data_IF_970027492042
#
_entry.id   IF_970027492042
#
_cell.length_a   1.000
_cell.length_b   1.000
_cell.length_c   1.000
_cell.angle_alpha   90.00
_cell.angle_beta   90.00
_cell.angle_gamma   90.00
#
_symmetry.space_group_name_H-M   'P 1'
#
loop_
_entity.id
_entity.type
_entity.pdbx_description
1 polymer ?
#
# COMPACT_ATOMS: atom_id res chain seq x y z
N UNK A 1 -11.17 26.32 6.40
CA UNK A 1 -10.27 26.19 6.23
C UNK A 1 -9.23 24.84 6.80
N UNK A 2 -9.00 23.88 5.80
CA UNK A 2 -8.64 22.40 6.32
C UNK A 2 -6.97 23.01 6.74
N UNK A 3 -6.38 22.96 7.97
CA UNK A 3 -5.39 22.55 7.95
C UNK A 3 -4.64 21.36 7.46
N UNK A 4 -3.08 21.65 6.46
CA UNK A 4 -2.53 21.12 5.53
C UNK A 4 -1.65 20.25 6.07
N UNK A 5 -1.61 20.54 7.85
CA UNK A 5 -0.99 19.04 8.15
C UNK A 5 -2.12 17.81 8.00
N UNK A 6 -1.70 17.16 6.92
CA UNK A 6 -2.88 15.73 6.40
C UNK A 6 -2.42 14.59 8.34
N UNK A 7 -3.25 14.72 9.25
CA UNK A 7 -2.67 13.54 10.03
C UNK A 7 -3.17 12.39 9.46
N UNK A 8 -2.28 11.44 9.27
CA UNK A 8 -2.33 10.40 8.70
C UNK A 8 -3.33 9.36 9.51
N UNK A 9 -4.35 8.77 8.54
CA UNK A 9 -5.02 8.04 9.71
C UNK A 9 -4.90 6.36 9.35
N UNK A 10 -5.16 5.76 10.30
CA UNK A 10 -5.29 4.41 9.97
C UNK A 10 -5.72 3.90 8.86
N UNK A 11 -7.01 4.19 8.60
CA UNK A 11 -7.87 4.05 7.18
C UNK A 11 -7.24 4.43 6.26
N UNK A 12 -6.37 5.05 6.19
CA UNK A 12 -5.31 5.94 4.82
C UNK A 12 -4.29 4.67 4.75
N UNK A 13 -3.47 4.02 6.04
CA UNK A 13 -2.35 3.15 5.81
C UNK A 13 -3.17 1.64 5.30
N UNK A 14 -4.19 1.52 5.77
CA UNK A 14 -4.92 0.26 5.52
C UNK A 14 -6.48 0.43 4.92
N UNK A 15 -6.02 0.75 3.53
CA UNK A 15 -7.23 0.92 2.62
C UNK A 15 -7.41 -0.10 1.39
N UNK A 16 -8.06 -0.07 1.01
CA UNK A 16 -9.03 -0.92 0.39
C UNK A 16 -8.63 -0.67 -0.99
N UNK A 17 -7.78 -1.40 -2.03
CA UNK A 17 -7.12 -1.49 -3.26
C UNK A 17 -7.73 -2.67 -4.44
N UNK A 18 -7.02 -2.48 -5.66
CA UNK A 18 -7.18 -3.44 -6.63
C UNK A 18 -5.14 -3.47 -6.70
N UNK A 19 -5.02 -5.02 -7.32
CA UNK A 19 -3.84 -5.26 -7.75
C UNK A 19 -3.49 -4.27 -9.51
N UNK A 20 -2.15 -4.45 -9.80
CA UNK A 20 -0.87 -5.01 -9.05
C UNK A 20 -0.19 -3.68 -8.18
N UNK A 21 -0.72 -2.48 -8.46
CA UNK A 21 0.59 -1.20 -7.79
C UNK A 21 -0.75 -0.19 -7.53
N UNK A 22 -0.38 0.38 -6.39
CA UNK A 22 -1.08 1.32 -5.26
C UNK A 22 -0.89 3.21 -5.92
N UNK A 23 0.48 3.03 -7.01
CA UNK A 23 0.30 4.64 -7.29
C UNK A 23 -0.01 4.68 -8.96
N UNK A 24 0.18 2.70 -9.55
CA UNK A 24 0.10 3.04 -10.81
C UNK A 24 -1.63 2.55 -11.16
N UNK A 25 -2.00 1.95 -10.52
CA UNK A 25 -3.08 0.98 -10.38
C UNK A 25 -4.67 2.12 -9.95
N UNK A 26 -4.41 1.41 -8.01
CA UNK A 26 -5.56 2.03 -7.01
C UNK A 26 -5.01 3.84 -7.12
N UNK A 27 -4.10 4.32 -7.56
CA UNK A 27 -3.48 6.13 -7.90
C UNK A 27 -4.88 6.50 -8.93
N UNK A 28 -4.51 5.76 -9.85
CA UNK A 28 -5.41 6.48 -11.35
C UNK A 28 -7.17 6.04 -11.35
N UNK A 29 -7.35 4.90 -10.52
CA UNK A 29 -8.66 4.76 -10.44
C UNK A 29 -9.54 5.54 -9.73
N UNK A 30 -8.85 6.10 -8.57
CA UNK A 30 -9.37 7.20 -7.76
C UNK A 30 -8.89 8.15 -8.36
N UNK A 31 -8.54 8.84 -8.38
CA UNK A 31 -8.29 9.98 -9.74
C UNK A 31 -9.54 10.27 -10.39
N UNK A 32 -9.27 9.09 -11.39
CA UNK A 32 -10.36 9.42 -12.13
C UNK A 32 -12.11 9.48 -11.84
N UNK A 33 -12.14 8.19 -10.26
CA UNK A 33 -13.54 9.00 -10.13
C UNK A 33 -13.51 10.00 -9.24
N UNK A 34 -12.69 10.46 -8.86
CA UNK A 34 -12.48 11.99 -8.17
C UNK A 34 -13.13 12.90 -9.36
N UNK A 35 -12.57 12.60 -10.51
CA UNK A 35 -12.27 13.74 -11.52
C UNK A 35 -14.30 13.29 -11.61
N UNK A 36 -14.65 12.63 -12.07
CA UNK A 36 -15.62 12.37 -12.49
C UNK A 36 -16.77 13.14 -11.26
N UNK A 37 -16.74 13.09 -9.81
CA UNK A 37 -17.35 13.61 -8.80
C UNK A 37 -17.57 14.68 -9.07
N UNK A 38 -16.35 15.41 -9.62
CA UNK A 38 -16.03 16.59 -9.45
C UNK A 38 -16.82 17.21 -10.49
N UNK A 39 -17.22 16.94 -11.46
CA UNK A 39 -18.58 17.72 -12.77
C UNK A 39 -19.30 17.84 -11.83
N UNK A 40 -20.12 18.61 -12.85
CA UNK A 40 -21.51 19.37 -12.45
C UNK A 40 -22.36 18.82 -12.75
N UNK A 41 -22.33 17.51 -14.03
CA UNK A 41 -22.87 16.74 -14.59
C UNK A 41 -22.21 15.63 -15.63
N UNK A 42 -22.84 14.02 -15.43
CA UNK A 42 -22.19 13.32 -16.22
C UNK A 42 -21.46 13.40 -17.60
N UNK A 43 -20.20 12.94 -18.06
CA UNK A 43 -20.20 13.55 -19.06
C UNK A 43 -20.59 12.54 -20.16
N UNK A 44 -20.51 12.89 -21.19
CA UNK A 44 -20.36 11.77 -22.55
C UNK A 44 -19.47 11.41 -22.79
N UNK A 45 -18.09 12.71 -23.01
CA UNK A 45 -16.51 11.65 -23.24
C UNK A 45 -15.82 12.47 -22.48
N UNK A 46 -15.06 11.71 -22.02
CA UNK A 46 -13.71 11.48 -21.14
C UNK A 46 -12.48 11.83 -22.58
N UNK A 47 -11.46 12.35 -21.63
CA UNK A 47 -9.78 12.34 -22.72
C UNK A 47 -9.02 12.34 -21.33
N UNK A 48 -8.32 11.17 -21.32
CA UNK A 48 -7.24 11.20 -20.32
C UNK A 48 -5.97 11.07 -21.14
N UNK A 49 -4.87 11.70 -20.35
CA UNK A 49 -3.64 11.40 -20.50
C UNK A 49 -3.09 10.80 -19.69
N UNK A 50 -2.43 9.77 -19.72
CA UNK A 50 -1.14 8.77 -18.90
C UNK A 50 0.25 9.45 -18.78
N UNK A 51 1.01 10.40 -17.60
CA UNK A 51 1.94 11.08 -17.83
C UNK A 51 3.39 10.50 -17.10
N UNK A 52 4.49 10.59 -17.85
CA UNK A 52 5.46 9.86 -17.31
C UNK A 52 5.49 8.61 -17.06
N UNK A 53 5.67 8.26 -15.35
CA UNK A 53 5.87 6.96 -15.45
C UNK A 53 4.32 6.21 -15.45
N UNK A 54 3.34 6.85 -15.15
CA UNK A 54 2.17 6.47 -15.44
C UNK A 54 2.18 5.79 -17.11
N UNK A 55 2.73 6.44 -18.05
CA UNK A 55 2.90 6.22 -19.33
C UNK A 55 3.47 5.14 -19.90
N UNK A 56 4.34 4.82 -19.17
CA UNK A 56 6.00 3.59 -19.24
C UNK A 56 5.91 2.87 -19.04
N UNK A 57 5.01 2.69 -17.80
CA UNK A 57 4.61 1.24 -17.61
C UNK A 57 2.93 0.97 -16.88
N UNK A 58 2.62 2.18 -17.75
CA UNK A 58 0.76 2.44 -17.80
C UNK A 58 0.18 0.82 -18.24
N UNK A 59 0.57 -0.27 -18.93
CA UNK A 59 -0.01 -1.12 -19.51
C UNK A 59 0.14 -2.27 -18.77
N UNK A 60 1.47 -2.16 -18.36
CA UNK A 60 1.69 -3.51 -17.12
C UNK A 60 1.32 -3.51 -16.22
N UNK A 61 1.30 -2.35 -15.46
CA UNK A 61 -0.07 -2.06 -14.05
C UNK A 61 -0.99 -1.77 -14.42
N UNK A 62 -1.72 -1.73 -15.26
CA UNK A 62 -3.26 -1.79 -15.40
C UNK A 62 -3.63 -0.28 -15.56
N UNK A 63 -2.96 0.84 -15.57
CA UNK A 63 -3.37 2.08 -15.46
C UNK A 63 -4.23 2.78 -16.36
N UNK A 64 -4.53 1.84 -17.59
CA UNK A 64 -5.23 2.51 -18.68
C UNK A 64 -6.72 1.55 -18.23
N UNK A 65 -6.43 0.36 -17.54
CA UNK A 65 -7.86 0.24 -17.06
C UNK A 65 -8.24 -0.04 -15.52
N UNK A 66 -7.16 1.22 -14.70
CA UNK A 66 -7.90 1.66 -13.64
C UNK A 66 -8.84 2.67 -14.13
N UNK A 67 -7.90 4.00 -14.75
CA UNK A 67 -9.28 4.96 -15.33
C UNK A 67 -10.12 4.60 -15.99
N UNK A 68 -10.30 3.92 -17.03
CA UNK A 68 -11.63 3.28 -17.49
C UNK A 68 -12.46 2.67 -16.11
N UNK A 69 -12.55 2.09 -15.94
CA UNK A 69 -13.27 1.51 -14.20
C UNK A 69 -13.52 2.69 -13.58
N UNK A 70 -12.61 3.87 -13.10
CA UNK A 70 -12.90 4.74 -12.48
C UNK A 70 -13.80 5.82 -12.77
N UNK A 71 -13.36 5.92 -14.34
CA UNK A 71 -14.60 6.74 -15.30
C UNK A 71 -16.23 6.07 -15.13
N UNK A 72 -16.15 4.69 -14.84
CA UNK A 72 -17.70 4.22 -14.72
C UNK A 72 -18.16 4.56 -13.89
N UNK A 73 -17.30 4.85 -12.75
CA UNK A 73 -17.72 5.22 -11.24
C UNK A 73 -17.41 3.82 -10.21
N UNK A 74 -16.69 2.99 -10.66
CA UNK A 74 -16.20 2.55 -9.66
C UNK A 74 -14.95 2.46 -8.98
N UNK A 75 -14.80 1.92 -7.70
CA UNK A 75 -13.41 2.48 -6.75
C UNK A 75 -13.15 0.55 -6.35
N UNK A 76 -12.22 0.83 -5.79
CA UNK A 76 -11.74 -0.41 -5.21
C UNK A 76 -12.49 -1.59 -4.64
N UNK A 77 -13.20 -0.39 -3.98
CA UNK A 77 -13.77 -1.73 -3.17
C UNK A 77 -15.30 -2.18 -3.68
N UNK A 78 -16.35 -1.12 -5.16
CA UNK A 78 -17.12 -1.54 -5.09
C UNK A 78 -16.90 -2.44 -6.52
N UNK A 79 -15.66 -2.13 -7.43
CA UNK A 79 -15.14 -2.62 -8.48
C UNK A 79 -15.78 -4.03 -8.58
N UNK A 80 -16.62 -5.01 -9.40
CA UNK A 80 -16.46 -6.13 -9.30
C UNK A 80 -15.25 -7.06 -9.99
N UNK A 81 -14.93 -8.19 -9.51
CA UNK A 81 -13.78 -8.91 -9.88
C UNK A 81 -13.34 -9.38 -11.73
N UNK A 82 -14.68 -9.50 -11.89
CA UNK A 82 -14.86 -10.23 -13.13
C UNK A 82 -14.81 -8.26 -14.24
N UNK A 83 -15.30 -7.49 -13.68
CA UNK A 83 -15.66 -6.22 -14.57
C UNK A 83 -14.38 -5.94 -15.86
N UNK A 84 -15.50 -5.75 -16.76
CA UNK A 84 -14.54 -5.78 -18.10
C UNK A 84 -14.28 -3.80 -17.81
N UNK A 85 -13.16 -3.26 -18.83
CA UNK A 85 -12.10 -4.71 -19.44
C UNK A 85 -11.53 -5.45 -18.34
N UNK A 86 -11.50 -6.44 -18.89
CA UNK A 86 -10.49 -7.46 -18.11
C UNK A 86 -9.12 -7.29 -17.40
N UNK A 87 -8.44 -7.78 -16.74
CA UNK A 87 -7.40 -7.48 -15.81
C UNK A 87 -6.05 -8.77 -16.98
N UNK A 88 -5.03 -7.88 -17.34
CA UNK A 88 -4.03 -8.73 -18.40
C UNK A 88 -4.57 -8.78 -20.35
N UNK A 89 -5.89 -8.27 -20.08
CA UNK A 89 -6.66 -8.41 -21.25
C UNK A 89 -6.16 -7.08 -22.43
N UNK A 90 -6.37 -7.04 -24.02
CA UNK A 90 -6.27 -5.61 -24.58
C UNK A 90 -7.12 -4.55 -24.31
N UNK A 91 -7.14 -4.12 -24.21
CA UNK A 91 -7.86 -2.43 -23.84
C UNK A 91 -7.87 -1.37 -25.09
N UNK A 92 -8.66 -1.56 -25.94
CA UNK A 92 -8.39 0.25 -26.78
C UNK A 92 -8.42 1.09 -26.47
N UNK A 93 -7.35 2.20 -26.57
CA UNK A 93 -7.64 3.43 -26.25
C UNK A 93 -8.74 4.30 -26.98
N UNK A 94 -9.51 4.05 -27.68
CA UNK A 94 -10.78 4.63 -27.14
C UNK A 94 -11.84 3.40 -27.17
N UNK A 95 -13.00 3.74 -26.61
CA UNK A 95 -14.36 3.09 -26.46
C UNK A 95 -15.14 3.35 -25.77
N UNK A 96 -16.35 2.48 -25.10
CA UNK A 96 -17.20 3.06 -24.22
C UNK A 96 -16.79 1.80 -23.05
N UNK A 97 -17.51 2.81 -21.95
CA UNK A 97 -17.60 1.75 -20.45
C UNK A 97 -18.79 2.37 -19.77
N UNK A 98 -19.52 1.45 -19.39
CA UNK A 98 -20.75 1.42 -18.40
C UNK A 98 -20.58 0.84 -17.23
N UNK A 99 -20.86 2.01 -16.23
CA UNK A 99 -20.80 1.36 -14.99
C UNK A 99 -21.92 2.05 -14.28
N UNK A 100 -21.79 2.36 -12.88
CA UNK A 100 -23.12 2.73 -11.52
C UNK A 100 -23.18 4.04 -11.83
N UNK A 101 -22.05 4.87 -12.96
CA UNK A 101 -22.26 6.48 -12.83
C UNK A 101 -23.25 6.61 -14.75
N UNK A 102 -23.13 5.56 -15.05
CA UNK A 102 -24.13 5.46 -16.50
C UNK A 102 -22.69 5.34 -17.27
N UNK A 103 -23.18 5.49 -18.71
CA UNK A 103 -22.13 5.50 -19.89
C UNK A 103 -21.23 6.42 -20.49
N UNK A 104 -19.68 6.33 -20.68
CA UNK A 104 -19.37 7.55 -20.87
C UNK A 104 -18.16 6.55 -22.12
N UNK A 105 -18.02 7.86 -22.86
CA UNK A 105 -16.91 7.34 -24.23
C UNK A 105 -15.90 7.60 -23.56
N UNK A 106 -14.26 7.26 -24.10
CA UNK A 106 -13.24 7.34 -22.99
C UNK A 106 -12.09 6.92 -24.45
N UNK A 107 -10.91 8.25 -23.97
CA UNK A 107 -10.08 8.15 -24.79
C UNK A 107 -8.75 8.63 -24.25
N UNK A 108 -7.60 7.31 -24.40
CA UNK A 108 -6.70 7.26 -23.09
C UNK A 108 -5.39 7.51 -24.43
N UNK A 109 -4.41 8.76 -24.13
CA UNK A 109 -3.56 9.19 -24.24
C UNK A 109 -1.73 8.91 -23.35
N UNK A 110 -1.16 7.94 -23.93
CA UNK A 110 0.19 7.43 -23.40
C UNK A 110 1.38 8.29 -23.89
N UNK A 111 1.65 9.61 -22.81
CA UNK A 111 2.74 10.30 -22.85
C UNK A 111 3.98 10.50 -21.96
N UNK A 112 5.24 9.70 -22.57
CA UNK A 112 5.99 9.20 -21.66
C UNK A 112 6.93 10.49 -20.88
N UNK A 113 6.89 11.99 -21.50
CA UNK A 113 7.21 13.01 -20.62
C UNK A 113 6.17 13.24 -19.75
N UNK A 114 6.89 13.41 -18.41
CA UNK A 114 6.69 13.53 -17.59
C UNK A 114 6.01 15.22 -17.25
N UNK A 115 4.73 15.35 -16.40
CA UNK A 115 4.35 16.80 -15.84
C UNK A 115 5.29 17.65 -14.81
N UNK A 116 5.98 18.43 -15.05
CA UNK A 116 6.80 19.16 -14.13
C UNK A 116 7.19 18.97 -12.50
N UNK A 117 5.78 18.96 -12.47
CA UNK A 117 4.92 18.48 -10.67
C UNK A 117 5.75 17.30 -10.19
N UNK A 118 5.45 16.39 -11.01
CA UNK A 118 5.36 14.79 -10.72
C UNK A 118 5.42 13.64 -11.49
N UNK A 119 6.54 12.69 -11.41
CA UNK A 119 6.36 11.92 -12.34
C UNK A 119 4.76 10.65 -12.87
N UNK A 120 4.11 10.82 -11.99
CA UNK A 120 2.89 9.85 -11.91
C UNK A 120 1.73 10.97 -12.44
N UNK A 121 1.50 11.52 -13.20
CA UNK A 121 0.86 12.37 -13.49
C UNK A 121 -0.27 12.30 -14.23
N UNK A 122 -1.48 12.70 -14.27
CA UNK A 122 -2.64 12.30 -15.42
C UNK A 122 -3.51 14.08 -15.61
N UNK A 123 -3.57 13.82 -16.79
CA UNK A 123 -4.80 14.61 -17.56
C UNK A 123 -5.80 14.76 -17.66
N UNK A 124 -6.91 14.78 -17.23
CA UNK A 124 -8.74 14.44 -17.75
C UNK A 124 -9.32 15.86 -18.28
N UNK A 125 -9.60 16.06 -19.57
CA UNK A 125 -10.96 16.59 -19.92
C UNK A 125 -12.21 16.39 -20.31
N UNK A 126 -13.17 16.87 -20.26
CA UNK A 126 -14.50 16.34 -20.58
C UNK A 126 -15.44 17.07 -20.95
N UNK A 127 -16.38 16.42 -22.00
CA UNK A 127 -17.40 17.46 -22.65
C UNK A 127 -19.07 16.24 -22.44
N UNK A 128 -19.37 17.33 -22.65
CA UNK A 128 -21.36 16.68 -22.25
C UNK A 128 -21.95 16.32 -23.72
N UNK A 129 -23.32 15.39 -24.34
CA UNK A 129 -23.68 14.98 -24.66
C UNK A 129 -23.40 15.71 -26.10
N UNK A 130 -23.78 17.39 -25.70
CA UNK A 130 -24.37 18.15 -27.14
C UNK A 130 -22.29 18.98 -27.46
N UNK A 131 -21.28 18.74 -27.04
CA UNK A 131 -20.07 18.39 -27.42
C UNK A 131 -19.67 19.89 -26.14
N UNK A 132 -20.56 20.33 -25.42
CA UNK A 132 -19.75 21.70 -24.62
C UNK A 132 -19.15 21.26 -23.44
N UNK A 133 -17.90 21.95 -23.08
CA UNK A 133 -16.82 21.52 -22.26
C UNK A 133 -16.87 21.46 -20.51
N UNK A 134 -17.01 20.58 -20.01
CA UNK A 134 -17.56 20.40 -18.72
C UNK A 134 -16.02 20.77 -17.98
N UNK A 135 -15.02 20.33 -18.32
CA UNK A 135 -13.57 20.35 -17.26
C UNK A 135 -12.66 20.16 -18.70
N UNK A 136 -11.47 21.20 -18.74
CA UNK A 136 -10.33 21.35 -19.77
C UNK A 136 -9.01 20.46 -19.01
N UNK A 137 -8.60 20.13 -19.23
CA UNK A 137 -7.30 19.47 -18.46
C UNK A 137 -7.26 19.60 -17.32
N UNK A 138 -7.69 19.24 -16.46
CA UNK A 138 -7.61 19.08 -15.24
C UNK A 138 -6.61 18.14 -14.58
N UNK A 139 -5.45 18.45 -13.74
CA UNK A 139 -4.30 17.14 -13.39
C UNK A 139 -4.43 16.85 -11.73
N UNK A 140 -4.20 15.35 -12.19
CA UNK A 140 -3.78 14.63 -10.80
C UNK A 140 -3.00 14.22 -10.51
N UNK A 141 -2.59 14.03 -9.30
CA UNK A 141 -0.96 13.03 -9.36
C UNK A 141 -0.95 12.28 -8.28
N UNK A 142 -0.82 10.51 -8.94
CA UNK A 142 -0.94 9.52 -7.66
C UNK A 142 0.48 10.05 -7.13
N UNK A 143 0.40 10.05 -5.64
CA UNK A 143 1.94 9.92 -4.57
C UNK A 143 2.39 9.50 -4.02
N UNK A 144 2.07 7.94 -3.99
CA UNK A 144 2.33 6.64 -3.44
C UNK A 144 1.01 6.28 -2.33
N UNK A 145 1.06 4.76 -2.43
CA UNK A 145 0.33 4.33 -1.17
C UNK A 145 -1.26 4.35 -1.57
N UNK A 146 -1.61 4.76 -3.26
CA UNK A 146 -2.74 4.45 -3.15
C UNK A 146 -3.30 6.25 -3.19
N UNK A 147 -2.54 7.27 -2.55
CA UNK A 147 -3.15 8.54 -2.25
C UNK A 147 -2.70 9.50 -3.70
N UNK A 148 -4.05 10.16 -4.08
CA UNK A 148 -3.88 10.95 -5.08
C UNK A 148 -4.23 12.62 -4.44
N UNK A 149 -3.52 13.32 -5.23
CA UNK A 149 -3.36 14.86 -4.76
C UNK A 149 -4.02 15.69 -6.62
N UNK A 150 -4.86 16.78 -6.44
CA UNK A 150 -4.97 17.14 -7.62
C UNK A 150 -4.10 18.29 -7.83
N UNK A 151 -3.97 19.47 -8.87
CA UNK A 151 -2.96 20.19 -9.11
C UNK A 151 -2.68 21.14 -8.03
N UNK A 152 -3.80 21.74 -7.68
CA UNK A 152 -3.78 22.75 -6.36
C UNK A 152 -3.36 22.34 -4.90
N UNK A 153 -3.61 20.84 -4.73
CA UNK A 153 -3.39 20.35 -3.74
C UNK A 153 -1.82 20.05 -3.74
N UNK A 154 -0.66 19.47 -4.64
CA UNK A 154 0.45 19.01 -4.84
C UNK A 154 0.91 20.67 -4.68
N UNK A 155 0.13 21.80 -5.34
CA UNK A 155 1.35 22.75 -5.57
C UNK A 155 1.26 23.92 -3.89
N UNK A 156 0.38 23.54 -3.22
CA UNK A 156 -0.20 23.74 -1.62
C UNK A 156 0.99 22.79 -0.73
N UNK A 157 1.23 21.97 -1.25
CA UNK A 157 2.12 20.71 -0.32
C UNK A 157 3.71 21.19 -0.50
N UNK A 158 4.21 21.58 -2.03
CA UNK A 158 5.31 21.84 -2.72
C UNK A 158 5.44 23.34 -1.79
N UNK A 159 4.53 24.58 -1.91
CA UNK A 159 5.06 25.33 -1.08
C UNK A 159 5.16 25.46 0.40
N UNK A 160 4.36 24.79 1.15
CA UNK A 160 4.90 24.41 2.47
C UNK A 160 5.78 24.30 2.67
N UNK A 161 6.85 22.93 1.80
CA UNK A 161 7.84 22.49 2.06
C UNK A 161 9.28 23.39 1.99
N UNK A 162 8.54 24.61 0.93
CA UNK A 162 10.13 25.47 0.94
C UNK A 162 9.88 26.90 2.07
N UNK A 163 8.88 26.82 2.38
CA UNK A 163 8.55 27.97 3.44
C UNK A 163 8.86 27.46 4.89
N UNK A 164 8.88 26.77 5.13
CA UNK A 164 9.48 25.96 6.89
C UNK A 164 11.22 27.05 6.81
N UNK A 165 11.61 27.46 7.36
CA UNK A 165 12.91 27.81 7.29
C UNK A 165 13.54 26.58 8.64
N UNK A 166 14.30 25.71 8.27
CA UNK A 166 15.30 24.97 8.84
C UNK A 166 15.56 25.49 10.61
N UNK A 167 14.29 24.80 11.52
CA UNK A 167 14.48 25.28 12.74
C UNK A 167 13.41 26.14 13.53
N UNK A 168 12.16 26.25 12.92
CA UNK A 168 11.03 26.88 13.18
C UNK A 168 9.62 25.61 12.21
N UNK A 169 10.02 24.66 13.28
CA UNK A 169 8.47 23.82 13.08
C UNK A 169 8.42 24.00 14.43
N UNK A 170 7.92 25.19 14.50
CA UNK A 170 6.51 25.46 15.45
C UNK A 170 5.43 24.82 14.93
N UNK A 171 5.39 23.29 15.76
CA UNK A 171 4.47 22.61 15.35
C UNK A 171 2.84 23.35 15.51
N UNK A 172 2.51 23.79 14.43
CA UNK A 172 0.78 23.79 15.12
C UNK A 172 0.29 22.83 15.30
N UNK A 173 0.40 22.56 16.91
CA UNK A 173 -0.20 21.72 17.96
C UNK A 173 -1.75 20.96 16.56
N UNK A 174 -1.95 20.12 16.13
CA UNK A 174 -3.76 19.80 15.51
C UNK A 174 -4.07 19.45 16.80
N UNK A 175 -4.84 20.54 17.67
CA UNK A 175 -5.97 20.29 19.09
C UNK A 175 -6.17 18.95 19.04
N UNK A 176 -6.78 18.69 17.43
CA UNK A 176 -7.71 17.39 17.09
C UNK A 176 -7.73 16.33 17.74
N UNK A 177 -6.21 16.01 17.71
CA UNK A 177 -6.03 14.57 18.50
C UNK A 177 -5.19 14.49 20.07
N UNK A 178 -6.00 13.73 20.68
CA UNK A 178 -5.60 13.73 22.50
C UNK A 178 -3.63 13.19 22.36
N UNK A 179 -3.08 12.00 21.45
CA UNK A 179 -2.01 11.77 21.01
C UNK A 179 -1.40 11.98 20.40
N UNK A 180 -1.21 13.19 20.38
CA UNK A 180 0.31 13.37 19.02
C UNK A 180 1.68 13.14 18.74
N UNK A 181 2.06 12.22 17.73
CA UNK A 181 3.30 12.00 17.80
C UNK A 181 3.84 11.88 16.44
N UNK A 182 4.64 12.03 16.06
CA UNK A 182 5.57 11.93 14.95
C UNK A 182 6.57 10.73 15.07
N UNK A 183 7.14 10.67 16.25
CA UNK A 183 8.41 9.80 16.08
C UNK A 183 7.58 8.45 16.83
N UNK A 184 8.62 7.68 17.25
CA UNK A 184 8.96 6.11 17.93
C UNK A 184 9.01 6.58 19.66
N UNK A 185 10.35 7.54 19.63
CA UNK A 185 10.65 8.23 20.87
C UNK A 185 9.30 9.23 21.80
N UNK A 186 8.41 9.75 20.83
CA UNK A 186 7.64 10.46 21.39
C UNK A 186 5.92 9.20 21.48
N UNK A 187 5.99 8.79 20.51
CA UNK A 187 5.24 7.34 20.80
C UNK A 187 5.29 6.41 22.34
N UNK A 188 6.35 6.02 22.58
CA UNK A 188 6.92 5.28 23.58
C UNK A 188 7.07 6.51 25.04
N UNK A 189 6.93 7.64 24.90
CA UNK A 189 6.98 8.47 25.67
C UNK A 189 5.71 8.45 26.62
N UNK A 190 4.65 8.80 25.62
CA UNK A 190 3.42 8.79 25.48
C UNK A 190 2.50 7.70 26.39
N UNK A 191 3.13 6.26 26.01
CA UNK A 191 2.83 4.96 26.83
C UNK A 191 3.11 4.95 27.86
N UNK A 192 4.29 5.41 28.37
CA UNK A 192 4.72 5.79 30.02
C UNK A 192 4.34 6.81 30.49
N UNK A 193 4.10 7.62 29.66
CA UNK A 193 3.23 9.01 30.90
C UNK A 193 1.56 8.71 30.86
N UNK A 194 1.13 8.04 30.06
CA UNK A 194 -0.33 7.26 30.24
C UNK A 194 -0.84 6.21 30.73
N UNK A 195 0.31 5.50 31.06
CA UNK A 195 0.51 4.05 31.25
C UNK A 195 -0.89 3.17 29.98
N UNK A 196 -0.61 3.66 28.91
CA UNK A 196 -1.42 2.93 27.86
C UNK A 196 -0.60 1.79 26.94
N UNK A 197 -0.74 0.62 26.07
CA UNK A 197 -0.55 0.36 24.98
C UNK A 197 -0.66 1.13 23.93
N UNK A 198 -0.25 1.24 22.61
CA UNK A 198 0.17 1.88 21.48
C UNK A 198 -1.40 1.66 21.00
N UNK A 199 -1.70 0.84 21.19
CA UNK A 199 -3.12 0.32 20.28
C UNK A 199 -4.34 1.46 20.38
N UNK A 200 -4.11 1.55 22.34
CA UNK A 200 -5.03 2.57 23.15
C UNK A 200 -4.82 4.03 22.10
N UNK A 201 -3.71 4.31 22.37
CA UNK A 201 -3.00 5.82 21.61
C UNK A 201 -3.81 6.06 20.69
N UNK A 202 -3.85 5.04 19.28
CA UNK A 202 -4.14 5.40 18.48
C UNK A 202 -5.38 5.38 17.66
N UNK A 203 -6.04 4.16 18.90
CA UNK A 203 -7.69 4.21 18.52
C UNK A 203 -8.25 5.77 19.18
N UNK A 204 -7.65 6.18 20.35
CA UNK A 204 -8.28 7.65 20.85
C UNK A 204 -8.12 8.36 19.81
N UNK A 205 -7.01 8.65 19.10
CA UNK A 205 -6.34 9.94 17.82
C UNK A 205 -7.19 9.71 16.70
N UNK A 206 -7.67 8.29 16.40
CA UNK A 206 -8.44 7.87 15.66
C UNK A 206 -10.12 8.47 15.79
N UNK A 207 -10.86 8.32 16.91
CA UNK A 207 -11.66 8.24 17.18
C UNK A 207 -11.98 9.54 17.34
N UNK A 208 -10.89 10.68 17.98
CA UNK A 208 -10.92 12.06 17.58
C UNK A 208 -11.19 12.72 16.46
N UNK A 209 -10.50 11.72 15.01
CA UNK A 209 -9.96 12.25 13.70
C UNK A 209 -11.44 11.83 13.26
N UNK A 210 -12.06 10.98 13.23
CA UNK A 210 -13.22 10.63 12.89
C UNK A 210 -14.58 10.90 13.53
N UNK A 211 -14.82 12.15 14.48
CA UNK A 211 -15.50 12.33 14.91
C UNK A 211 -17.08 12.87 14.15
N UNK A 212 -17.03 13.47 13.04
CA UNK A 212 -18.29 13.30 12.21
C UNK A 212 -18.43 12.12 11.67
N UNK A 213 -17.96 11.13 11.65
CA UNK A 213 -17.95 10.01 10.63
C UNK A 213 -18.30 8.75 12.05
N UNK A 214 -18.73 9.10 12.53
CA UNK A 214 -19.00 8.15 13.81
C UNK A 214 -17.94 7.54 15.08
N UNK A 215 -16.47 8.51 15.13
CA UNK A 215 -15.45 7.84 16.07
C UNK A 215 -14.97 6.91 16.04
N UNK A 216 -14.92 6.31 16.72
CA UNK A 216 -14.30 4.93 16.94
C UNK A 216 -14.88 4.01 16.62
N UNK A 217 -16.21 3.89 16.43
CA UNK A 217 -16.99 3.02 15.74
C UNK A 217 -16.67 3.14 13.78
N UNK A 218 -16.84 3.42 13.56
CA UNK A 218 -16.43 3.97 11.87
C UNK A 218 -14.91 3.14 11.98
N UNK A 219 -13.81 3.70 12.51
CA UNK A 219 -12.71 3.26 12.56
C UNK A 219 -12.62 1.73 12.76
N UNK A 220 -13.22 0.86 13.57
CA UNK A 220 -13.13 -0.01 13.93
C UNK A 220 -13.83 -0.82 12.95
N UNK A 221 -15.50 -0.80 12.45
CA UNK A 221 -15.70 -1.06 11.42
C UNK A 221 -14.91 -1.10 10.38
N UNK A 222 -14.13 -0.04 9.62
CA UNK A 222 -13.06 -0.44 9.41
C UNK A 222 -11.96 -1.32 9.00
N UNK A 223 -11.26 -0.94 10.25
CA UNK A 223 -9.78 -2.30 10.52
C UNK A 223 -11.40 -3.93 10.25
N UNK A 224 -12.31 -3.66 10.69
CA UNK A 224 -12.90 -5.41 10.52
C UNK A 224 -13.07 -5.72 8.91
N UNK A 225 -13.22 -4.55 7.87
CA UNK A 225 -13.50 -4.66 6.79
C UNK A 225 -11.94 -5.08 6.20
N UNK A 226 -10.98 -4.39 6.61
CA UNK A 226 -9.85 -4.57 6.57
C UNK A 226 -9.46 -6.14 6.31
N UNK A 227 -9.76 -6.74 7.75
CA UNK A 227 -9.35 -8.40 7.99
C UNK A 227 -10.48 -8.99 7.23
N UNK A 228 -11.43 -8.61 7.08
CA UNK A 228 -12.85 -9.88 6.09
C UNK A 228 -11.86 -9.94 4.88
N UNK A 229 -11.25 -8.36 4.18
CA UNK A 229 -10.43 -8.48 3.20
C UNK A 229 -9.71 -8.93 2.56
N UNK A 230 -8.79 -8.86 3.78
CA UNK A 230 -7.32 -10.04 4.25
C UNK A 230 -8.10 -11.48 3.92
N UNK A 231 -8.79 -12.04 4.73
CA UNK A 231 -9.03 -13.18 4.55
C UNK A 231 -9.68 -13.56 2.76
N UNK A 232 -10.75 -12.88 2.57
CA UNK A 232 -11.02 -13.30 1.05
C UNK A 232 -9.95 -13.25 0.15
N UNK A 233 -9.21 -12.51 0.78
CA UNK A 233 -7.76 -12.23 -0.95
C UNK A 233 -6.95 -13.89 -0.75
N UNK A 234 -6.72 -14.11 0.66
CA UNK A 234 -6.46 -15.63 1.13
C UNK A 234 -6.90 -16.65 0.26
N UNK A 235 -7.98 -16.71 0.31
CA UNK A 235 -9.06 -17.49 0.21
C UNK A 235 -8.91 -17.59 -1.47
N UNK A 236 -8.94 -16.89 -2.35
CA UNK A 236 -9.20 -16.56 -3.60
C UNK A 236 -7.76 -16.91 -4.08
N UNK A 237 -6.98 -16.51 -3.60
CA UNK A 237 -5.22 -16.72 -3.90
C UNK A 237 -5.03 -18.41 -3.80
N UNK A 238 -5.30 -18.81 -3.03
CA UNK A 238 -5.31 -20.56 -2.26
C UNK A 238 -6.31 -21.43 -3.66
N UNK A 239 -7.12 -20.86 -4.31
CA UNK A 239 -8.37 -21.65 -4.97
C UNK A 239 -7.95 -21.12 -6.45
N UNK A 240 -7.14 -20.26 -6.67
CA UNK A 240 -7.27 -19.67 -8.27
C UNK A 240 -5.67 -20.14 -8.71
N UNK A 241 -5.72 -21.19 -9.70
CA UNK A 241 -4.99 -21.65 -10.62
C UNK A 241 -4.56 -20.57 -11.66
N UNK A 242 -3.05 -21.21 -12.65
CA UNK A 242 -3.10 -20.41 -13.61
C UNK A 242 -1.78 -19.29 -13.65
N UNK A 243 -1.44 -18.72 -14.39
CA UNK A 243 0.22 -18.51 -15.43
C UNK A 243 -0.88 -16.47 -14.86
N UNK A 244 0.22 -15.92 -14.53
CA UNK A 244 0.00 -14.41 -13.89
C UNK A 244 -0.08 -13.50 -14.76
N UNK A 245 -0.48 -12.44 -14.82
CA UNK A 245 -0.39 -11.44 -16.17
C UNK A 245 0.78 -11.23 -16.66
N UNK A 246 0.81 -10.45 -17.82
CA UNK A 246 2.36 -10.00 -18.07
C UNK A 246 3.52 -10.49 -18.71
N UNK A 247 3.39 -11.76 -19.32
CA UNK A 247 4.35 -12.29 -19.92
C UNK A 247 5.48 -13.03 -19.24
N UNK A 248 6.01 -12.80 -18.48
CA UNK A 248 7.18 -13.44 -17.52
C UNK A 248 6.22 -15.08 -17.14
N UNK A 249 5.07 -15.35 -17.59
CA UNK A 249 5.00 -16.79 -17.15
C UNK A 249 4.77 -17.00 -16.05
N UNK A 250 5.45 -16.60 -15.04
CA UNK A 250 4.99 -16.98 -13.30
C UNK A 250 3.67 -17.73 -13.33
N UNK A 251 4.10 -18.90 -12.92
CA UNK A 251 3.09 -19.68 -12.49
C UNK A 251 2.18 -19.61 -11.00
N UNK A 252 0.77 -19.48 -10.69
CA UNK A 252 0.65 -19.02 -9.23
C UNK A 252 1.40 -20.70 -8.49
N UNK A 253 1.41 -20.28 -7.38
CA UNK A 253 2.63 -21.34 -6.59
C UNK A 253 1.24 -21.87 -5.41
N UNK A 254 0.38 -20.78 -4.99
CA UNK A 254 -0.58 -20.91 -3.57
C UNK A 254 -1.21 -21.66 -3.74
N UNK A 255 -1.97 -22.36 -4.82
CA UNK A 255 -2.87 -23.31 -4.74
C UNK A 255 -2.40 -24.64 -4.15
N UNK A 256 -1.31 -25.10 -5.08
CA UNK A 256 -0.26 -26.43 -4.79
C UNK A 256 0.11 -26.11 -3.63
N UNK A 257 0.93 -25.25 -3.10
CA UNK A 257 1.82 -25.09 -1.74
C UNK A 257 0.09 -25.38 -0.90
N UNK A 258 -0.55 -25.07 -0.75
CA UNK A 258 -1.65 -25.14 0.15
C UNK A 258 -2.41 -26.86 0.39
N UNK A 259 -1.85 -27.55 -1.21
CA UNK A 259 -2.71 -28.82 -1.08
C UNK A 259 -1.36 -29.38 -0.52
N UNK A 260 0.07 -29.40 -0.79
CA UNK A 260 0.90 -30.33 0.51
C UNK A 260 1.06 -29.49 1.40
N UNK A 261 0.64 -28.50 1.66
CA UNK A 261 0.35 -28.46 3.13
C UNK A 261 -0.63 -29.17 4.17
N UNK A 262 -2.00 -29.08 4.01
CA UNK A 262 -2.61 -30.29 4.03
C UNK A 262 -2.51 -31.35 4.08
N UNK A 263 -1.76 -32.17 3.05
CA UNK A 263 -1.02 -33.27 3.24
C UNK A 263 -0.20 -33.78 4.37
N UNK A 264 0.33 -32.98 4.42
CA UNK A 264 1.41 -32.96 5.59
C UNK A 264 1.29 -32.40 6.92
N UNK A 265 -0.08 -32.21 6.76
CA UNK A 265 -0.86 -31.02 8.49
C UNK A 265 -0.18 -32.25 9.54
N UNK A 266 -0.30 -33.48 9.41
CA UNK A 266 0.19 -34.24 10.73
C UNK A 266 1.65 -34.82 10.72
N UNK A 267 2.54 -34.12 10.31
CA UNK A 267 4.08 -34.57 10.04
C UNK A 267 4.22 -33.43 11.10
N UNK A 268 5.26 -34.22 11.99
CA UNK A 268 5.46 -32.80 13.31
C UNK A 268 7.10 -32.79 12.77
N UNK A 269 7.79 -34.10 12.03
CA UNK A 269 9.00 -33.97 11.59
C UNK A 269 9.76 -33.02 11.73
N UNK A 270 9.08 -31.88 10.86
CA UNK A 270 9.98 -30.46 10.31
C UNK A 270 8.97 -29.59 11.48
N UNK A 271 10.32 -29.20 12.35
CA UNK A 271 9.92 -27.83 12.77
C UNK A 271 9.43 -26.34 12.34
N UNK A 272 9.28 -26.69 10.96
CA UNK A 272 9.06 -25.07 10.34
C UNK A 272 7.80 -25.05 9.55
N UNK A 273 6.88 -25.97 9.76
CA UNK A 273 5.52 -25.78 9.23
C UNK A 273 4.70 -24.38 9.42
N UNK A 274 4.89 -23.76 10.99
CA UNK A 274 4.23 -22.31 10.83
C UNK A 274 5.21 -21.42 9.77
N UNK A 275 6.44 -21.85 9.75
CA UNK A 275 6.60 -20.73 8.76
C UNK A 275 6.25 -20.60 7.13
N UNK A 276 6.22 -22.20 6.95
CA UNK A 276 5.63 -22.55 5.71
C UNK A 276 4.11 -22.55 5.36
N UNK A 277 3.54 -22.21 6.74
CA UNK A 277 2.31 -21.23 6.37
C UNK A 277 1.56 -19.88 5.91
N UNK A 278 3.15 -19.52 6.93
CA UNK A 278 3.34 -17.99 6.35
C UNK A 278 3.30 -17.68 5.28
N UNK A 279 4.43 -18.50 4.17
CA UNK A 279 4.92 -18.00 3.27
C UNK A 279 3.54 -18.34 1.94
N UNK A 280 3.03 -19.59 2.47
CA UNK A 280 1.36 -19.26 1.64
C UNK A 280 0.55 -18.42 1.50
N UNK A 281 0.54 -18.12 2.72
CA UNK A 281 -0.66 -16.90 2.76
C UNK A 281 0.23 -15.27 1.90
N UNK A 282 1.30 -15.21 2.66
CA UNK A 282 1.91 -14.11 1.82
C UNK A 282 1.94 -14.35 0.10
N UNK A 283 2.28 -15.01 -0.27
CA UNK A 283 2.08 -15.86 -1.74
C UNK A 283 0.50 -15.56 -2.70
N UNK A 284 -0.28 -16.38 -1.65
CA UNK A 284 -1.99 -16.10 -2.19
C UNK A 284 -2.16 -14.76 -2.04
N UNK A 285 -2.12 -13.34 -1.25
CA UNK A 285 -2.42 -12.16 -1.39
C UNK A 285 -1.42 -12.03 -2.48
N UNK A 286 -0.31 -11.97 -2.38
CA UNK A 286 0.29 -11.18 -3.83
C UNK A 286 0.52 -11.80 -5.23
N UNK A 287 -0.26 -12.75 -5.14
CA UNK A 287 -0.20 -13.09 -6.64
C UNK A 287 -1.82 -12.92 -6.58
N UNK A 288 -2.41 -12.73 -6.07
CA UNK A 288 -4.14 -12.38 -6.30
C UNK A 288 -3.69 -10.36 -6.59
N UNK A 289 -2.62 -10.14 -5.83
CA UNK A 289 -2.44 -8.46 -6.07
C UNK A 289 -2.01 -8.48 -7.35
N UNK A 290 -0.61 -9.79 -7.75
CA UNK A 290 -0.28 -9.31 -9.42
C UNK A 290 -1.23 -9.77 -10.80
N UNK A 291 -2.41 -10.55 -10.33
CA UNK A 291 -3.34 -10.68 -11.32
C UNK A 291 -4.94 -9.43 -11.46
N UNK A 292 -4.59 -8.21 -10.47
CA UNK A 292 -5.64 -7.50 -10.45
C UNK A 292 -6.43 -7.96 -9.52
N UNK A 293 -6.65 -8.29 -8.63
CA UNK A 293 -7.39 -8.92 -7.56
C UNK A 293 -7.94 -7.68 -6.54
N UNK A 294 -8.82 -8.28 -5.50
CA UNK A 294 -9.13 -7.17 -4.73
C UNK A 294 -8.29 -7.46 -3.60
N UNK A 295 -7.51 -6.29 -2.55
CA UNK A 295 -6.81 -6.22 -1.60
C UNK A 295 -6.61 -5.29 -0.91
N UNK A 296 -5.82 -5.67 0.53
CA UNK A 296 -5.78 -3.76 1.53
C UNK A 296 -4.79 -3.44 0.90
N UNK A 297 -4.44 -2.10 0.42
CA UNK A 297 -3.14 -1.38 0.00
C UNK A 297 -2.69 -1.50 2.14
N UNK A 298 -1.17 -2.29 2.24
CA UNK A 298 -0.44 -2.13 3.48
C UNK A 298 0.66 -2.06 3.62
N UNK A 299 1.57 -1.04 3.30
CA UNK A 299 0.68 -0.11 3.24
C UNK A 299 0.55 0.64 1.98
N UNK A 300 1.34 0.32 0.81
CA UNK A 300 1.13 -0.23 -0.55
C UNK A 300 0.47 -1.82 -1.42
N UNK A 301 0.91 -1.68 -2.37
CA UNK A 301 0.12 -2.79 -3.08
C UNK A 301 1.15 -3.56 -3.14
N UNK A 302 2.80 -3.66 -3.24
CA UNK A 302 4.01 -3.92 -3.86
C UNK A 302 4.68 -5.35 -2.38
N UNK A 303 3.50 -4.25 -1.03
CA UNK A 303 3.88 -5.23 -0.03
C UNK A 303 2.43 -5.64 0.50
N UNK A 304 1.41 -5.78 0.21
CA UNK A 304 0.46 -6.33 0.41
C UNK A 304 0.34 -7.35 1.48
N UNK A 305 1.33 -8.20 0.96
CA UNK A 305 1.29 -9.63 1.43
C UNK A 305 1.97 -9.89 3.21
N UNK A 306 2.17 -9.16 3.69
CA UNK A 306 2.88 -8.77 4.55
C UNK A 306 2.19 -9.17 5.97
N UNK A 307 1.38 -8.24 5.86
CA UNK A 307 0.21 -7.85 6.96
C UNK A 307 -0.56 -8.62 7.25
N UNK A 308 -1.48 -9.10 6.24
CA UNK A 308 -1.95 -10.45 6.37
C UNK A 308 -1.55 -11.73 6.67
N UNK A 309 -0.27 -12.04 5.93
CA UNK A 309 0.42 -13.25 6.44
C UNK A 309 0.70 -13.79 7.63
N UNK A 310 1.16 -12.34 8.63
CA UNK A 310 1.62 -11.92 9.83
C UNK A 310 0.21 -12.47 10.78
N UNK A 311 -0.76 -11.66 9.87
CA UNK A 311 -2.40 -11.60 11.19
C UNK A 311 -3.29 -13.04 11.31
N UNK A 312 -2.92 -13.48 9.81
CA UNK A 312 -3.05 -14.96 9.81
C UNK A 312 -2.44 -16.08 9.80
N UNK A 313 -1.09 -16.10 10.71
CA UNK A 313 -0.33 -16.84 11.49
C UNK A 313 -1.15 -16.80 12.87
N UNK A 314 -1.16 -15.43 13.38
CA UNK A 314 -1.77 -15.04 14.50
C UNK A 314 -2.71 -15.90 14.83
N UNK A 315 -4.29 -15.55 14.04
CA UNK A 315 -5.19 -16.23 13.98
C UNK A 315 -5.17 -17.82 14.23
N UNK A 316 -4.11 -18.71 13.59
CA UNK A 316 -4.09 -20.15 13.05
C UNK A 316 -3.29 -20.84 14.57
N UNK A 317 -2.14 -20.03 15.04
CA UNK A 317 -1.52 -20.53 16.27
C UNK A 317 -1.33 -19.72 17.39
N UNK A 318 -2.65 -18.83 17.66
CA UNK A 318 -2.94 -18.66 19.08
C UNK A 318 -4.74 -19.33 19.22
N UNK A 319 -4.69 -19.33 20.46
CA UNK A 319 -6.05 -19.98 21.19
C UNK A 319 -6.93 -19.24 21.13
N UNK A 320 -6.56 -17.70 21.45
CA UNK A 320 -7.32 -16.48 21.98
C UNK A 320 -7.35 -15.72 20.87
N UNK A 321 -7.56 -16.00 19.69
CA UNK A 321 -7.84 -15.44 18.52
C UNK A 321 -9.14 -14.68 18.39
N UNK A 322 -9.43 -12.98 18.47
CA UNK A 322 -10.76 -12.64 18.27
C UNK A 322 -10.71 -11.75 17.21
N UNK A 323 -11.86 -10.96 16.42
CA UNK A 323 -11.89 -9.96 16.26
C UNK A 323 -11.08 -8.78 16.50
N UNK A 324 -11.20 -8.17 18.12
CA UNK A 324 -10.57 -7.59 18.62
C UNK A 324 -9.06 -7.78 19.15
N UNK A 325 -8.34 -8.80 18.38
CA UNK A 325 -7.23 -9.43 18.47
C UNK A 325 -6.83 -8.56 17.08
N UNK A 326 -7.48 -8.93 16.14
CA UNK A 326 -6.87 -8.06 14.55
C UNK A 326 -6.89 -6.74 14.69
N UNK A 327 -8.05 -6.39 15.40
CA UNK A 327 -7.82 -4.78 15.68
C UNK A 327 -7.00 -3.75 16.23
N UNK A 328 -6.58 -4.88 17.63
CA UNK A 328 -5.06 -4.33 18.21
C UNK A 328 -4.48 -4.53 17.11
N UNK A 329 -3.91 -5.48 16.60
CA UNK A 329 -2.93 -5.72 15.61
C UNK A 329 -2.46 -4.41 14.79
N UNK A 330 -3.51 -4.60 13.82
CA UNK A 330 -3.89 -3.08 13.19
C UNK A 330 -3.37 -1.98 13.64
N UNK A 331 -4.18 -1.75 14.76
CA UNK A 331 -3.88 -0.46 15.07
C UNK A 331 -2.58 -0.18 15.59
N UNK A 332 -1.59 -1.21 16.33
CA UNK A 332 -0.29 -1.25 16.43
C UNK A 332 0.51 -1.15 15.03
N UNK A 333 0.06 -1.60 14.23
CA UNK A 333 1.20 -1.01 13.22
C UNK A 333 0.85 -0.10 12.37
N UNK A 334 0.04 0.24 12.60
CA UNK A 334 -0.73 1.61 11.56
C UNK A 334 0.09 2.49 12.38
N UNK A 335 0.03 2.76 13.58
CA UNK A 335 1.06 3.51 14.11
C UNK A 335 2.78 3.85 13.91
N UNK A 336 3.08 2.40 13.34
CA UNK A 336 4.46 2.07 12.75
C UNK A 336 4.54 3.13 11.49
N UNK A 337 3.78 2.54 10.55
CA UNK A 337 3.47 2.77 9.16
C UNK A 337 3.60 4.69 9.68
N UNK A 338 2.65 5.03 10.31
CA UNK A 338 2.48 6.76 10.09
C UNK A 338 3.86 7.04 10.40
N UNK A 339 4.63 6.87 11.52
CA UNK A 339 6.24 6.95 11.80
C UNK A 339 7.00 7.34 10.45
N UNK A 340 6.75 5.86 9.95
CA UNK A 340 7.39 6.14 8.41
C UNK A 340 7.09 6.58 7.48
N UNK A 341 6.36 6.89 7.34
CA UNK A 341 5.37 7.84 6.36
C UNK A 341 5.49 9.17 6.64
N UNK A 342 6.00 9.09 7.71
CA UNK A 342 6.11 11.50 8.19
C UNK A 342 7.43 11.05 8.38
N UNK A 343 8.53 10.13 8.42
CA UNK A 343 9.90 10.86 8.09
C UNK A 343 10.80 10.30 7.68
N UNK A 344 10.07 9.28 6.98
CA UNK A 344 11.10 8.88 5.66
C UNK A 344 9.88 8.40 4.53
N UNK A 345 9.64 7.22 3.83
CA UNK A 345 8.64 7.46 2.64
C UNK A 345 7.97 5.81 3.02
N UNK A 346 6.90 5.23 2.46
CA UNK A 346 6.24 3.85 2.10
C UNK A 346 6.60 3.41 1.10
N UNK A 347 7.33 4.46 -0.19
CA UNK A 347 7.07 4.25 -1.98
C UNK A 347 8.27 4.00 -2.55
N UNK A 348 8.33 2.87 -3.28
CA UNK A 348 9.39 1.96 -3.79
C UNK A 348 9.76 3.35 -4.87
N UNK A 349 9.32 3.81 -5.01
CA UNK A 349 9.84 5.33 -6.05
C UNK A 349 10.43 6.30 -5.54
N UNK A 350 10.84 6.53 -4.18
CA UNK A 350 11.25 7.38 -3.07
C UNK A 350 12.48 7.21 -2.79
N UNK A 351 12.43 5.34 -2.26
CA UNK A 351 13.50 4.68 -1.07
C UNK A 351 13.40 3.71 -1.63
N UNK A 352 13.08 2.70 -2.29
CA UNK A 352 13.54 1.67 -3.35
C UNK A 352 12.45 0.67 -2.01
N UNK A 353 12.68 -0.69 -2.30
CA UNK A 353 11.77 -2.04 -1.62
C UNK A 353 11.86 -1.61 -0.40
N UNK A 354 12.93 -0.96 0.52
CA UNK A 354 12.85 -1.11 2.10
C UNK A 354 11.63 -0.19 2.28
N UNK A 355 11.33 0.78 1.37
CA UNK A 355 9.73 2.06 1.93
C UNK A 355 9.05 0.79 2.32
N UNK A 356 8.85 0.03 1.45
CA UNK A 356 7.57 -1.02 0.98
C UNK A 356 7.40 -2.06 2.01
N UNK A 357 8.55 -3.05 1.31
CA UNK A 357 8.72 -4.42 2.31
C UNK A 357 8.71 -4.14 3.55
N UNK A 358 10.33 -3.15 3.73
CA UNK A 358 11.14 -2.66 5.21
C UNK A 358 9.63 -2.21 6.21
N UNK A 359 8.59 -1.06 5.21
CA UNK A 359 7.99 -0.49 6.73
C UNK A 359 6.80 -1.70 6.56
N UNK A 360 6.34 -2.41 5.69
CA UNK A 360 5.01 -3.61 6.37
C UNK A 360 5.64 -4.62 7.06
N UNK A 361 7.21 -5.16 7.36
CA UNK A 361 8.05 -6.20 8.28
C UNK A 361 8.05 -5.16 9.21
N UNK A 362 8.28 -3.99 9.46
CA UNK A 362 8.32 -3.22 10.86
C UNK A 362 7.10 -2.99 11.20
N UNK A 363 5.98 -2.98 10.32
CA UNK A 363 4.92 -2.69 10.90
C UNK A 363 4.19 -3.85 11.34
N UNK A 364 4.19 -5.16 10.34
CA UNK A 364 3.63 -6.73 10.93
C UNK A 364 4.65 -7.00 12.13
N UNK A 365 6.08 -6.64 12.56
CA UNK A 365 6.52 -7.29 13.55
C UNK A 365 5.76 -6.41 15.06
N UNK A 366 5.79 -5.09 14.77
CA UNK A 366 5.25 -4.26 15.98
C UNK A 366 3.56 -5.01 16.34
N UNK A 367 2.99 -5.36 15.62
CA UNK A 367 1.79 -5.91 15.95
C UNK A 367 1.90 -7.61 16.65
N UNK A 368 2.57 -7.94 15.95
CA UNK A 368 2.91 -9.04 16.27
C UNK A 368 3.15 -9.44 17.69
N UNK A 369 4.06 -8.32 18.06
CA UNK A 369 4.89 -8.36 19.20
C UNK A 369 3.62 -7.84 20.10
N UNK A 370 2.64 -6.77 20.06
CA UNK A 370 1.32 -6.44 20.87
C UNK A 370 0.91 -7.63 21.22
N UNK A 371 0.74 -8.57 20.28
CA UNK A 371 -0.42 -10.33 20.48
C UNK A 371 0.68 -10.85 21.35
N UNK A 372 1.56 -10.78 21.29
CA UNK A 372 2.73 -11.84 22.28
C UNK A 372 2.73 -11.20 23.88
N UNK A 373 2.12 -10.02 23.88
CA UNK A 373 2.51 -9.52 25.10
C UNK A 373 2.97 -8.69 25.40
N UNK A 374 3.65 -7.89 24.21
CA UNK A 374 4.90 -7.43 24.19
C UNK A 374 4.36 -5.85 25.16
N UNK A 375 5.86 -5.11 25.83
CA UNK A 375 5.55 -3.99 26.27
C UNK A 375 6.01 -3.25 25.16
N UNK A 376 5.39 -1.47 25.27
CA UNK A 376 5.39 -0.86 24.64
C UNK A 376 6.71 -0.39 23.50
N UNK A 377 7.96 -0.59 24.47
CA UNK A 377 9.54 -0.41 24.46
C UNK A 377 9.83 -1.92 23.62
N UNK A 378 9.50 -3.03 23.83
CA UNK A 378 9.45 -4.48 22.92
C UNK A 378 8.84 -4.02 21.70
N UNK A 379 7.58 -3.51 21.82
CA UNK A 379 6.97 -3.26 20.32
C UNK A 379 7.50 -2.77 19.30
N UNK A 380 8.18 -1.87 19.84
CA UNK A 380 9.17 -0.28 19.19
C UNK A 380 10.62 -1.28 18.74
N UNK A 381 11.41 -2.22 19.36
CA UNK A 381 11.84 -2.92 19.63
C UNK A 381 12.13 -3.95 18.19
N UNK A 382 10.71 -4.56 17.96
CA UNK A 382 10.13 -5.40 17.37
C UNK A 382 10.54 -4.88 16.10
N UNK A 383 9.57 -3.57 15.70
CA UNK A 383 9.07 -2.87 14.36
C UNK A 383 10.95 -2.53 14.15
N UNK A 384 11.18 -2.05 14.95
CA UNK A 384 13.00 -1.86 14.97
C UNK A 384 14.39 -2.72 13.67
N UNK A 385 13.98 -3.71 14.54
CA UNK A 385 14.81 -5.13 14.50
C UNK A 385 14.32 -5.22 12.48
N UNK A 386 12.57 -5.53 12.56
CA UNK A 386 12.52 -5.82 10.91
C UNK A 386 12.93 -4.88 9.82
N UNK A 387 12.73 -3.43 9.98
CA UNK A 387 13.01 -2.56 9.70
C UNK A 387 14.58 -2.07 9.45
N UNK A 388 15.37 -2.67 10.41
CA UNK A 388 17.17 -2.86 10.32
C UNK A 388 17.57 -3.76 8.92
N UNK A 389 16.69 -4.94 9.56
CA UNK A 389 17.28 -5.87 8.42
C UNK A 389 16.61 -5.94 6.57
N UNK A 390 16.06 -4.89 6.83
CA UNK A 390 15.34 -4.86 5.40
C UNK A 390 16.21 -3.07 4.73
N UNK A 391 16.40 -2.66 5.15
CA UNK A 391 17.42 -1.81 4.63
C UNK A 391 18.32 -2.09 3.70
N UNK A 392 18.24 -1.02 2.57
CA UNK A 392 19.40 -1.47 1.50
C UNK A 392 18.00 -2.12 0.72
N UNK A 393 16.76 -2.77 0.11
CA UNK A 393 16.61 -3.53 -1.01
C UNK A 393 15.98 -2.25 -1.83
N UNK A 394 16.54 -2.51 -3.07
CA UNK A 394 16.01 -2.00 -4.30
C UNK A 394 14.52 -2.48 -4.84
N UNK A 395 14.01 -1.48 -5.43
CA UNK A 395 12.76 -1.38 -6.04
C UNK A 395 13.06 -1.84 -7.39
N UNK A 396 13.34 -2.85 -8.21
CA UNK A 396 13.86 -3.15 -9.37
C UNK A 396 13.20 -4.72 -10.20
N UNK A 397 11.79 -4.66 -9.98
CA UNK A 397 11.15 -6.24 -10.39
C UNK A 397 11.49 -6.27 -12.01
N UNK A 398 11.57 -7.53 -11.91
CA UNK A 398 11.62 -8.01 -13.69
C UNK A 398 10.35 -7.55 -14.53
N UNK A 399 10.56 -6.76 -15.53
CA UNK A 399 9.59 -6.19 -16.18
C UNK A 399 8.90 -5.43 -15.82
N UNK A 400 9.39 -4.64 -14.66
CA UNK A 400 8.51 -3.87 -14.14
C UNK A 400 6.74 -4.37 -13.58
N UNK A 401 6.66 -5.65 -13.45
CA UNK A 401 5.65 -6.40 -12.91
C UNK A 401 5.56 -6.32 -11.18
N UNK A 402 5.00 -6.62 -10.43
CA UNK A 402 5.18 -6.95 -9.06
C UNK A 402 4.89 -8.34 -8.71
N UNK A 403 5.81 -8.83 -9.53
CA UNK A 403 6.04 -10.53 -9.43
C UNK A 403 7.44 -10.89 -8.89
N UNK A 404 8.00 -10.83 -9.65
CA UNK A 404 9.74 -11.45 -9.07
C UNK A 404 10.49 -10.51 -8.86
N UNK A 405 11.32 -9.50 -8.01
CA UNK A 405 10.92 -10.64 -6.37
C UNK A 405 9.82 -10.57 -5.87
N UNK A 406 8.75 -9.46 -5.99
CA UNK A 406 8.18 -8.80 -5.08
C UNK A 406 7.44 -10.04 -4.13
N UNK A 407 6.67 -11.63 -4.97
CA UNK A 407 5.57 -12.17 -4.27
C UNK A 407 6.71 -12.87 -3.31
N UNK A 408 8.08 -13.08 -3.38
CA UNK A 408 9.03 -13.97 -2.43
C UNK A 408 9.28 -13.25 -1.38
N UNK A 409 9.29 -11.62 -1.75
CA UNK A 409 10.09 -10.69 -0.59
C UNK A 409 8.76 -10.41 0.22
N UNK A 410 7.41 -10.40 -0.03
CA UNK A 410 7.15 -10.47 0.93
C UNK A 410 6.86 -11.68 1.80
N UNK A 411 7.21 -12.72 1.54
CA UNK A 411 7.02 -13.95 2.09
C UNK A 411 8.14 -14.08 3.60
N UNK A 412 9.48 -13.46 3.02
CA UNK A 412 10.35 -13.21 3.54
C UNK A 412 10.21 -12.49 4.86
N UNK A 413 9.96 -11.07 3.89
CA UNK A 413 9.72 -10.11 4.99
C UNK A 413 8.45 -10.40 6.35
N UNK A 414 7.11 -11.12 5.91
CA UNK A 414 6.35 -11.71 6.47
C UNK A 414 6.97 -12.63 7.59
N UNK A 415 7.61 -13.81 7.23
CA UNK A 415 8.42 -14.69 8.77
C UNK A 415 9.53 -13.81 9.10
N UNK A 416 10.40 -12.60 8.37
CA UNK A 416 11.12 -11.70 9.37
C UNK A 416 10.86 -11.30 10.68
N UNK A 417 9.23 -10.58 10.02
CA UNK A 417 8.56 -9.86 11.12
C UNK A 417 8.18 -10.85 12.63
N UNK A 418 7.44 -11.94 12.45
CA UNK A 418 7.65 -12.78 13.39
C UNK A 418 9.00 -13.24 14.21
N UNK A 419 9.76 -13.41 13.20
CA UNK A 419 11.04 -13.66 14.33
C UNK A 419 11.66 -12.12 15.01
N UNK A 420 11.53 -10.89 14.43
CA UNK A 420 11.70 -10.24 14.86
C UNK A 420 10.97 -9.67 16.24
N UNK A 421 9.34 -9.92 16.27
CA UNK A 421 8.60 -10.01 17.44
C UNK A 421 8.54 -11.16 18.11
N UNK A 422 9.44 -11.79 17.99
CA UNK A 422 9.56 -13.19 19.23
C UNK A 422 11.24 -12.80 19.77
N UNK A 423 12.17 -12.14 19.05
CA UNK A 423 13.54 -11.25 19.31
C UNK A 423 13.19 -10.43 20.67
N UNK A 424 12.40 -9.84 20.21
CA UNK A 424 11.93 -8.37 21.08
C UNK A 424 11.50 -8.75 21.92
N UNK A 425 10.34 -9.62 22.10
CA UNK A 425 9.22 -10.16 23.51
C UNK A 425 10.55 -11.28 24.19
N UNK A 426 11.47 -11.36 23.73
CA UNK A 426 12.70 -12.35 25.19
C UNK A 426 13.48 -11.13 25.39
N UNK A 427 13.35 -10.19 25.27
CA UNK A 427 14.13 -9.27 25.68
C UNK A 427 13.76 -8.67 26.52
N UNK A 428 14.26 -7.04 27.19
CA UNK A 428 13.64 -6.22 28.18
C UNK A 428 13.14 -5.08 27.35
N UNK A 429 13.26 -4.49 26.04
CA UNK A 429 13.07 -3.09 25.36
C UNK A 429 14.22 -2.30 25.57
N UNK A 430 15.35 -2.43 25.87
CA UNK A 430 16.50 -2.14 25.85
C UNK A 430 17.48 -1.99 24.69
N UNK A 431 17.53 -1.28 23.44
CA UNK A 431 18.35 -1.55 22.43
C UNK A 431 19.18 -0.61 21.96
N UNK A 432 20.09 -0.82 20.94
CA UNK A 432 20.85 0.27 20.73
C UNK A 432 20.83 1.23 19.91
N UNK A 433 20.00 0.55 18.46
CA UNK A 433 19.45 0.65 17.61
C UNK A 433 18.09 1.62 17.75
N UNK A 434 17.75 2.63 17.70
CA UNK A 434 16.21 3.03 18.13
C UNK A 434 15.24 2.67 16.70
N UNK A 435 13.88 2.60 16.23
CA UNK A 435 12.84 2.71 15.63
C UNK A 435 13.43 3.92 14.70
N UNK A 436 13.47 4.90 15.09
CA UNK A 436 13.72 6.71 14.55
C UNK A 436 15.48 6.61 13.73
N UNK A 437 16.47 5.83 14.44
CA UNK A 437 17.34 5.70 13.89
C UNK A 437 17.46 4.80 12.80
N UNK A 438 16.17 3.80 13.03
CA UNK A 438 16.47 2.64 11.35
C UNK A 438 15.37 3.48 10.43
N UNK A 439 14.41 4.34 10.78
CA UNK A 439 13.95 5.29 10.15
C UNK A 439 14.60 6.36 9.59
N UNK A 440 15.58 7.48 10.11
CA UNK A 440 16.66 8.06 9.73
C UNK A 440 17.51 7.64 8.53
N UNK A 441 17.93 6.96 8.39
CA UNK A 441 18.60 5.45 8.03
C UNK A 441 18.18 5.07 6.41
N UNK A 442 16.59 5.14 6.48
CA UNK A 442 16.39 4.62 5.51
C UNK A 442 15.91 5.30 4.62
N UNK A 443 15.69 6.78 5.02
CA UNK A 443 15.71 8.04 4.58
C UNK A 443 17.22 8.78 4.12
N UNK A 444 17.98 8.64 4.67
CA UNK A 444 19.35 8.59 4.12
C UNK A 444 19.74 8.12 2.72
N UNK A 445 19.22 6.30 3.23
CA UNK A 445 19.52 5.45 1.85
C UNK A 445 18.92 5.18 0.65
N UNK A 446 17.49 5.60 1.02
CA UNK A 446 16.52 5.97 -0.06
C UNK A 446 17.05 7.17 -1.03
N UNK A 447 17.54 8.42 -0.06
CA UNK A 447 18.23 9.93 -1.44
C UNK A 447 19.28 9.15 -2.06
N UNK A 448 20.36 8.25 -1.22
CA UNK A 448 21.32 8.06 -1.81
C UNK A 448 21.46 6.88 -2.84
N UNK A 449 20.10 6.35 -3.13
CA UNK A 449 20.04 5.05 -4.13
C UNK A 449 19.88 5.87 -5.35
N UNK A 450 20.83 5.23 -5.98
CA UNK A 450 20.37 5.38 -7.56
C UNK A 450 18.96 5.36 -8.22
N UNK A 451 18.29 6.44 -9.12
CA UNK A 451 17.25 6.09 -9.60
C UNK A 451 16.99 4.82 -10.25
N UNK A 452 17.74 4.52 -10.70
CA UNK A 452 18.02 2.68 -11.73
C UNK A 452 17.34 1.48 -10.00
N UNK A 453 17.42 1.90 -9.04
CA UNK A 453 17.51 0.84 -8.04
C UNK A 453 15.70 0.95 -7.35
N UNK A 454 15.20 2.18 -8.01
CA UNK A 454 13.86 2.98 -7.31
C UNK A 454 12.60 2.72 -8.24
N UNK A 455 11.66 1.47 -8.34
CA UNK A 455 10.58 1.21 -8.97
C UNK A 455 10.88 1.40 -10.70
N UNK A 456 12.13 0.50 -11.12
CA UNK A 456 12.35 0.53 -12.11
C UNK A 456 12.47 -0.56 -12.97
N UNK A 457 12.33 -1.00 -13.99
CA UNK A 457 12.71 -1.67 -15.05
C UNK A 457 13.94 -1.79 -15.98
N UNK A 458 14.76 -0.50 -15.62
CA UNK A 458 15.75 -0.02 -15.97
C UNK A 458 17.15 -0.78 -15.62
N UNK A 459 17.55 -1.29 -14.46
CA UNK A 459 18.28 -1.60 -13.52
C UNK A 459 18.01 -2.68 -12.42
N UNK A 460 18.92 -3.54 -12.26
CA UNK A 460 19.07 -4.50 -11.17
C UNK A 460 18.63 -5.79 -11.71
N UNK A 461 17.85 -6.02 -10.70
CA UNK A 461 17.11 -7.73 -11.76
C UNK A 461 16.47 -7.41 -12.79
N UNK A 462 16.00 -6.42 -12.81
CA UNK A 462 15.03 -6.30 -14.31
C UNK A 462 15.91 -6.06 -15.47
N UNK A 463 16.93 -5.72 -15.02
CA UNK A 463 18.29 -5.57 -15.85
C UNK A 463 19.13 -7.12 -16.53
N UNK A 464 19.44 -7.87 -15.23
CA UNK A 464 20.48 -8.80 -15.07
C UNK A 464 19.33 -9.82 -16.24
N UNK A 465 18.20 -9.55 -15.76
CA UNK A 465 17.37 -10.80 -16.46
C UNK A 465 16.89 -10.55 -18.35
N UNK A 466 17.58 -9.62 -18.81
CA UNK A 466 17.31 -9.00 -20.04
C UNK A 466 16.12 -9.06 -20.52
N UNK A 467 14.77 -8.89 -19.58
CA UNK A 467 13.39 -7.92 -19.76
C UNK A 467 13.80 -6.48 -19.78
N UNK A 468 13.25 -6.10 -21.49
CA UNK A 468 13.17 -4.41 -21.27
C UNK A 468 12.07 -4.15 -20.97
N UNK A 469 11.59 -3.05 -20.98
CA UNK A 469 10.15 -1.81 -20.64
C UNK A 469 9.15 -2.26 -21.88
N UNK A 470 10.12 -2.45 -23.02
CA UNK A 470 9.29 -2.37 -24.30
C UNK A 470 8.55 -3.79 -24.11
N UNK A 471 9.07 -4.39 -23.87
CA UNK A 471 8.44 -5.96 -23.76
C UNK A 471 6.94 -6.28 -22.74
N UNK A 472 6.58 -5.05 -22.33
CA UNK A 472 5.48 -5.26 -21.23
C UNK A 472 4.47 -4.72 -22.34
N UNK A 473 4.31 -4.44 -23.05
CA UNK A 473 3.38 -3.46 -24.29
C UNK A 473 3.04 -5.07 -25.12
N UNK A 474 3.14 -6.40 -24.61
CA UNK A 474 2.87 -7.04 -25.41
C UNK A 474 1.26 -7.86 -24.66
#
# INVERSE_FOLDING_TARGET
>A
RHSLTMTISVTDIFSIGIGPSSSHTVGPMRAAKQFLDSLEKHPAKVYTELRGSLSATGRGHASDRAVILGLAGWDPLSVPIDAEPHAGGFIPSEGTISGPRGTVDYEIVFDNEPLPQHPNGMIFSAWDDSGNLLAEKEEYFSVGGGFILSRAELDAEIAESHEVPAGVAAAQVDDSVPYEFTTGEELLNLCEAHDKAIWELVLANEEALHRDEGGAEYVLRHLDLVWDIMRECVTEGISTKGLLPGGLRVARRAPKMYAQLLENQDDTSCGFSAMEWVNLYALAVNEQNAAGGRVITAPTNGACGIIPAVLHYARDFRADFTRSTARRYLLTAGAIGMIIKENASISGAEVGCQGEVGSASAMAAAGMAELLGAAPAQVENAAEIALEHNLGLTCDPVGGLVQIPCIERNAIGAVKSINAARMAKMGEGTHHVTLDNAVQTMAETGRDMLSKYKETSLGGLAKTMGFSVSQVEC
#
